data_IF_750801435300
#
_entry.id   IF_750801435300
#
_cell.length_a   1.000
_cell.length_b   1.000
_cell.length_c   1.000
_cell.angle_alpha   90.00
_cell.angle_beta   90.00
_cell.angle_gamma   90.00
#
_symmetry.space_group_name_H-M   'P 1'
#
loop_
_entity.id
_entity.type
_entity.pdbx_description
1 polymer ?
#
# COMPACT_ATOMS: atom_id res chain seq x y z
N UNK A 1 63.06 9.86 9.90
CA UNK A 1 62.28 10.64 9.98
C UNK A 1 61.16 9.70 9.31
N UNK A 2 60.04 8.82 9.60
CA UNK A 2 58.89 8.66 9.12
C UNK A 2 57.97 9.07 9.62
N UNK A 3 57.32 9.50 9.46
CA UNK A 3 55.64 10.12 9.53
C UNK A 3 54.68 9.06 9.22
N UNK A 4 54.35 8.38 10.11
CA UNK A 4 53.13 8.15 10.23
C UNK A 4 51.59 8.72 10.19
N UNK A 5 50.88 8.54 9.01
CA UNK A 5 49.54 9.27 8.97
C UNK A 5 48.51 8.64 9.53
N UNK A 6 47.84 8.78 10.93
CA UNK A 6 47.05 8.52 11.14
C UNK A 6 45.66 8.62 10.34
N UNK A 7 45.89 7.53 9.28
CA UNK A 7 44.15 7.21 8.69
C UNK A 7 43.45 6.49 9.98
N UNK A 8 43.00 7.65 10.74
CA UNK A 8 41.75 6.82 11.72
C UNK A 8 40.42 6.55 10.82
N UNK A 9 40.18 5.85 10.14
CA UNK A 9 39.10 5.70 9.85
C UNK A 9 37.88 5.19 11.07
N UNK A 10 37.50 6.18 11.54
CA UNK A 10 36.38 5.71 12.55
C UNK A 10 35.41 4.72 11.66
N UNK A 11 35.86 3.51 12.38
CA UNK A 11 34.90 1.94 12.43
C UNK A 11 33.85 2.63 13.08
N UNK A 12 32.57 2.99 12.52
CA UNK A 12 31.18 3.25 13.52
C UNK A 12 30.76 1.93 13.16
N UNK A 13 30.68 1.22 14.33
CA UNK A 13 29.85 0.06 14.86
C UNK A 13 28.47 0.24 14.91
N UNK A 14 28.01 -0.21 13.67
CA UNK A 14 26.18 -0.30 13.51
C UNK A 14 25.51 0.28 15.04
N UNK A 15 25.23 1.19 15.46
CA UNK A 15 24.67 1.69 16.30
C UNK A 15 23.13 1.33 16.05
N UNK A 16 22.54 0.52 17.30
CA UNK A 16 21.22 -0.19 17.10
C UNK A 16 20.02 0.94 17.09
N UNK A 17 19.49 0.99 16.30
CA UNK A 17 18.36 2.03 15.97
C UNK A 17 17.58 2.26 16.99
N UNK A 18 17.03 3.65 17.50
CA UNK A 18 16.16 3.90 18.47
C UNK A 18 15.14 3.97 18.01
N UNK A 19 14.04 3.74 19.07
CA UNK A 19 12.54 3.68 18.90
C UNK A 19 12.16 4.44 20.23
N UNK A 20 11.50 5.07 19.85
CA UNK A 20 10.18 5.86 21.02
C UNK A 20 9.28 4.91 20.60
N UNK A 21 8.41 4.39 22.07
CA UNK A 21 6.81 4.06 22.17
C UNK A 21 6.13 4.89 22.94
N UNK A 22 4.80 4.96 22.42
CA UNK A 22 4.17 5.92 22.67
C UNK A 22 2.62 5.55 22.72
N UNK A 23 2.49 5.16 24.17
CA UNK A 23 1.03 3.98 24.23
C UNK A 23 0.44 4.42 25.69
N UNK A 24 -0.62 4.33 26.13
CA UNK A 24 -0.84 3.45 27.30
C UNK A 24 -0.90 2.44 28.00
N UNK A 25 -1.00 2.06 29.60
CA UNK A 25 0.19 1.49 30.24
C UNK A 25 0.57 -0.49 29.50
N UNK A 26 -1.32 -0.58 28.74
CA UNK A 26 -1.10 -1.90 28.47
C UNK A 26 -0.42 -2.30 27.42
N UNK A 27 -0.77 -1.31 26.67
CA UNK A 27 -0.26 -1.91 24.94
C UNK A 27 1.74 -1.75 24.85
N UNK A 28 2.25 -0.49 25.95
CA UNK A 28 3.54 -0.42 25.89
C UNK A 28 4.40 -1.17 25.87
N UNK A 29 4.24 -2.65 26.71
CA UNK A 29 5.12 -3.95 26.54
C UNK A 29 4.52 -4.65 25.49
N UNK A 30 3.84 -4.77 24.99
CA UNK A 30 3.63 -5.60 23.77
C UNK A 30 4.32 -4.68 22.57
N UNK A 31 4.17 -3.61 22.25
CA UNK A 31 4.95 -2.91 21.37
C UNK A 31 6.28 -3.15 21.53
N UNK A 32 6.78 -3.00 22.50
CA UNK A 32 8.46 -3.27 23.29
C UNK A 32 9.12 -4.59 22.88
N UNK A 33 8.31 -5.83 23.10
CA UNK A 33 8.72 -6.86 23.44
C UNK A 33 8.77 -7.37 21.11
N UNK A 34 7.77 -6.69 20.60
CA UNK A 34 8.07 -6.94 19.25
C UNK A 34 9.12 -6.14 18.45
N UNK A 35 8.97 -4.75 19.03
CA UNK A 35 10.40 -4.05 18.48
C UNK A 35 12.14 -4.54 19.10
N UNK A 36 11.92 -5.26 20.15
CA UNK A 36 13.05 -5.70 20.71
C UNK A 36 13.31 -6.93 19.38
N UNK A 37 12.17 -8.03 19.19
CA UNK A 37 12.50 -8.87 18.57
C UNK A 37 12.84 -8.66 16.71
N UNK A 38 12.22 -7.42 16.40
CA UNK A 38 12.82 -6.69 15.29
C UNK A 38 14.32 -5.96 15.16
N UNK A 39 14.72 -6.14 16.54
CA UNK A 39 16.10 -5.28 16.44
C UNK A 39 15.93 -4.15 16.65
N UNK A 40 15.29 -3.33 17.09
CA UNK A 40 15.06 -1.80 17.71
C UNK A 40 15.78 -1.90 19.46
N UNK A 41 16.11 -0.71 19.34
CA UNK A 41 16.74 -0.51 20.82
C UNK A 41 15.21 0.82 21.39
N UNK A 42 14.59 0.36 22.05
CA UNK A 42 13.51 1.31 22.87
C UNK A 42 14.46 2.19 23.49
N UNK A 43 14.53 3.86 23.63
CA UNK A 43 14.30 4.71 24.05
C UNK A 43 14.24 5.22 25.26
N UNK A 44 13.10 5.10 24.84
CA UNK A 44 11.92 5.62 25.81
C UNK A 44 10.30 5.26 25.44
N UNK A 45 9.78 4.94 26.57
CA UNK A 45 7.74 4.74 26.60
C UNK A 45 7.42 6.19 27.31
N UNK A 46 6.54 7.06 26.43
CA UNK A 46 5.99 8.04 26.99
C UNK A 46 4.33 7.76 26.76
N UNK A 47 3.89 8.36 27.87
CA UNK A 47 2.27 8.01 28.07
C UNK A 47 1.55 9.56 26.78
N UNK A 48 0.55 8.73 26.50
CA UNK A 48 -0.21 9.37 25.04
C UNK A 48 -0.71 10.98 25.63
N UNK A 49 -1.10 11.38 26.58
CA UNK A 49 -0.92 12.83 27.71
C UNK A 49 -0.23 13.58 27.30
N UNK A 50 1.06 13.28 27.73
CA UNK A 50 2.63 13.82 27.36
C UNK A 50 3.38 13.83 26.49
N UNK A 51 2.82 12.85 25.42
CA UNK A 51 3.70 12.78 23.77
C UNK A 51 4.24 13.71 23.34
N UNK A 52 2.83 14.72 23.16
CA UNK A 52 2.90 15.65 22.29
C UNK A 52 4.28 17.15 22.72
N UNK A 53 3.75 17.15 24.03
CA UNK A 53 5.00 18.39 24.24
C UNK A 53 6.32 17.54 24.52
N UNK A 54 6.44 16.23 24.81
CA UNK A 54 7.95 15.69 24.76
C UNK A 54 8.37 15.38 24.08
N UNK A 55 7.88 15.26 22.23
CA UNK A 55 8.00 15.21 21.17
C UNK A 55 8.79 16.42 20.64
N UNK A 56 8.07 17.47 21.45
CA UNK A 56 8.84 18.51 20.72
C UNK A 56 10.56 19.17 21.29
N UNK A 57 10.41 18.59 21.99
CA UNK A 57 11.90 19.06 22.81
C UNK A 57 12.98 17.47 23.22
N UNK A 58 12.62 16.72 23.01
CA UNK A 58 12.83 15.12 23.33
C UNK A 58 14.53 14.85 21.99
N UNK A 59 14.95 14.26 22.19
CA UNK A 59 16.60 13.41 21.73
C UNK A 59 15.96 12.56 20.33
N UNK A 60 16.70 12.87 19.11
CA UNK A 60 16.20 12.46 17.88
C UNK A 60 15.86 10.98 17.80
N UNK A 61 15.39 10.37 17.78
CA UNK A 61 14.99 8.37 17.35
C UNK A 61 14.74 8.32 15.73
N UNK A 62 15.28 7.21 15.51
CA UNK A 62 15.03 6.58 14.12
C UNK A 62 13.50 6.63 13.99
N UNK A 63 12.40 5.62 14.73
CA UNK A 63 11.29 5.44 14.53
C UNK A 63 10.33 5.73 16.20
N UNK A 64 9.29 6.31 15.39
CA UNK A 64 8.52 6.46 16.49
C UNK A 64 6.99 5.58 16.28
N UNK A 65 6.77 4.84 17.49
CA UNK A 65 5.50 3.76 17.27
C UNK A 65 4.49 4.62 18.46
N UNK A 66 3.44 4.51 17.63
CA UNK A 66 1.89 5.05 18.17
C UNK A 66 1.42 3.89 18.28
N UNK A 67 0.44 3.63 19.98
CA UNK A 67 -0.61 2.72 20.23
C UNK A 67 -1.65 3.77 20.51
N UNK A 68 -2.27 4.04 19.07
CA UNK A 68 -3.21 5.30 19.40
C UNK A 68 -4.99 4.77 19.02
N UNK A 69 -5.02 3.62 19.41
CA UNK A 69 -6.51 2.25 19.28
C UNK A 69 -7.35 3.17 20.41
N UNK A 70 -8.38 3.78 20.16
CA UNK A 70 -9.31 3.96 21.11
C UNK A 70 -8.89 5.54 21.68
N UNK A 71 -7.96 6.59 21.18
CA UNK A 71 -8.30 7.26 21.52
C UNK A 71 -8.66 8.41 20.87
N UNK A 72 -9.84 9.56 21.70
CA UNK A 72 -10.35 10.69 21.27
C UNK A 72 -9.55 11.53 20.17
N UNK A 73 -10.32 11.76 19.11
CA UNK A 73 -9.89 12.74 18.34
C UNK A 73 -8.65 13.64 18.45
N UNK A 74 -9.63 14.77 19.46
CA UNK A 74 -8.84 16.05 20.12
C UNK A 74 -7.51 15.49 20.34
N UNK A 75 -6.89 14.47 21.22
CA UNK A 75 -6.46 14.31 21.94
C UNK A 75 -5.23 13.50 21.08
N UNK A 76 -5.43 12.80 20.01
CA UNK A 76 -5.07 12.63 18.93
C UNK A 76 -3.86 13.49 17.92
N UNK A 77 -4.80 14.39 17.20
CA UNK A 77 -4.54 15.69 16.30
C UNK A 77 -3.19 16.20 16.83
N UNK A 78 -2.96 16.81 17.99
CA UNK A 78 -1.66 16.88 18.36
C UNK A 78 -0.89 16.12 18.99
N UNK A 79 -1.07 15.36 18.81
CA UNK A 79 -0.10 13.99 19.12
C UNK A 79 0.72 13.64 17.59
N UNK A 80 -0.26 13.15 16.57
CA UNK A 80 0.13 12.93 15.49
C UNK A 80 1.32 14.13 14.63
N UNK A 81 -0.14 15.30 14.61
CA UNK A 81 1.17 16.74 13.86
C UNK A 81 2.45 16.76 14.87
N UNK A 82 2.62 16.48 15.77
CA UNK A 82 3.59 16.53 16.42
C UNK A 82 5.00 15.32 16.18
N UNK A 83 4.49 14.24 15.95
CA UNK A 83 5.31 13.04 15.41
C UNK A 83 5.49 13.10 14.37
N UNK A 84 4.99 13.83 13.09
CA UNK A 84 4.84 13.96 11.75
C UNK A 84 6.34 15.09 11.62
N UNK A 85 6.21 16.13 12.02
CA UNK A 85 7.25 17.02 12.63
C UNK A 85 8.77 16.41 12.75
N UNK A 86 8.85 15.55 13.54
CA UNK A 86 10.08 14.83 13.94
C UNK A 86 10.69 13.86 12.72
N UNK A 87 10.47 13.96 11.89
CA UNK A 87 11.18 13.34 10.40
C UNK A 87 11.74 12.04 10.56
N UNK A 88 11.22 11.38 11.78
CA UNK A 88 11.07 9.85 12.11
C UNK A 88 10.30 8.96 11.49
N UNK A 89 11.02 7.74 11.20
CA UNK A 89 10.07 6.73 10.60
C UNK A 89 8.39 6.72 11.55
N UNK A 90 7.45 6.14 11.45
CA UNK A 90 6.42 6.27 12.45
C UNK A 90 5.55 5.22 11.86
N UNK A 91 5.27 4.14 12.62
CA UNK A 91 4.18 3.38 12.92
C UNK A 91 3.15 3.21 13.68
N UNK A 92 2.10 3.43 13.33
CA UNK A 92 1.09 4.04 14.05
C UNK A 92 -0.35 2.85 13.82
N UNK A 93 -0.68 2.24 15.29
CA UNK A 93 -1.66 1.33 15.58
C UNK A 93 -2.73 2.14 16.04
N UNK A 94 -3.58 2.19 15.04
CA UNK A 94 -5.14 2.75 15.13
C UNK A 94 -6.33 1.90 14.84
N UNK A 95 -7.68 2.77 15.22
CA UNK A 95 -9.09 2.32 15.07
C UNK A 95 -9.41 2.75 13.79
N UNK A 96 -10.03 2.30 13.07
CA UNK A 96 -10.98 2.75 11.58
C UNK A 96 -11.36 4.05 11.32
N UNK A 97 -11.58 4.71 12.49
CA UNK A 97 -12.20 6.04 12.32
C UNK A 97 -10.76 7.30 12.69
N UNK A 98 -9.78 6.70 12.69
CA UNK A 98 -9.27 7.15 13.24
C UNK A 98 -8.01 7.29 12.11
N UNK A 99 -8.15 6.41 10.88
CA UNK A 99 -7.27 6.54 9.97
C UNK A 99 -7.19 7.98 9.07
N UNK A 100 -8.34 8.47 8.61
CA UNK A 100 -8.62 9.70 8.15
C UNK A 100 -7.80 10.85 8.21
N UNK A 101 -7.75 11.01 9.44
CA UNK A 101 -6.77 11.87 10.20
C UNK A 101 -5.32 11.77 10.07
N UNK A 102 -5.03 10.28 10.80
CA UNK A 102 -3.83 10.08 10.77
C UNK A 102 -3.10 10.19 9.47
N UNK A 103 -3.69 9.75 8.56
CA UNK A 103 -3.43 9.72 6.46
C UNK A 103 -3.47 10.83 6.44
N UNK A 104 -4.13 11.98 6.88
CA UNK A 104 -4.04 13.28 6.41
C UNK A 104 -3.06 13.97 7.19
N UNK A 105 -2.75 13.58 8.51
CA UNK A 105 -1.38 14.24 9.10
C UNK A 105 -0.05 14.02 8.82
N UNK A 106 0.07 11.99 9.23
CA UNK A 106 1.26 11.58 8.49
C UNK A 106 1.63 11.31 7.59
N UNK A 107 0.82 11.38 6.44
CA UNK A 107 1.26 11.47 5.09
C UNK A 107 1.64 10.12 4.74
N UNK A 108 2.73 9.73 3.50
CA UNK A 108 3.39 8.72 3.08
C UNK A 108 4.34 8.03 3.89
N UNK A 109 5.10 9.05 4.83
CA UNK A 109 6.23 8.37 5.62
C UNK A 109 5.53 7.70 6.71
N UNK A 110 4.41 7.10 7.15
CA UNK A 110 3.76 6.03 8.37
C UNK A 110 3.40 4.88 7.48
N UNK A 111 3.59 3.80 8.81
CA UNK A 111 3.24 2.97 7.99
C UNK A 111 1.80 2.79 9.15
N UNK A 112 0.30 2.93 8.62
CA UNK A 112 -0.71 2.64 9.60
C UNK A 112 -1.15 1.58 9.89
N UNK A 113 -0.95 0.83 10.95
CA UNK A 113 -1.92 -0.63 11.03
C UNK A 113 -3.55 0.08 11.89
N UNK A 114 -4.05 -0.75 11.30
CA UNK A 114 -5.69 -1.42 12.40
C UNK A 114 -5.68 -2.39 12.68
N UNK A 115 -5.89 -2.65 14.07
CA UNK A 115 -5.71 -4.28 14.87
C UNK A 115 -5.07 -5.06 14.41
N UNK A 116 -4.08 -4.76 14.25
CA UNK A 116 -2.42 -5.53 13.72
C UNK A 116 -2.38 -6.68 14.40
N UNK A 117 -2.35 -7.66 13.39
CA UNK A 117 -1.66 -9.58 14.46
C UNK A 117 -0.20 -9.53 14.57
N UNK A 118 0.31 -10.10 15.65
CA UNK A 118 1.45 -9.47 16.31
C UNK A 118 2.73 -9.89 14.90
N UNK A 119 2.36 -10.30 14.11
CA UNK A 119 3.18 -10.47 12.92
C UNK A 119 3.07 -9.74 12.06
N UNK A 120 1.83 -8.98 11.74
CA UNK A 120 1.91 -7.78 10.93
C UNK A 120 2.15 -6.63 11.77
N UNK A 121 2.87 -6.34 13.12
CA UNK A 121 3.21 -5.40 13.55
C UNK A 121 4.47 -5.69 13.70
N UNK A 122 5.16 -6.85 13.65
CA UNK A 122 6.44 -7.22 13.65
C UNK A 122 7.15 -6.84 12.08
N UNK A 123 6.59 -7.23 10.95
CA UNK A 123 6.67 -7.27 9.93
C UNK A 123 6.82 -5.04 9.15
N UNK A 124 6.02 -4.58 10.09
CA UNK A 124 5.80 -3.02 9.86
C UNK A 124 7.13 -2.13 10.85
N UNK A 125 7.61 -3.16 11.72
CA UNK A 125 8.98 -2.47 12.48
C UNK A 125 9.77 -3.19 11.42
N UNK A 126 9.96 -4.08 11.36
CA UNK A 126 11.25 -4.44 10.47
C UNK A 126 11.62 -3.52 8.86
N UNK A 127 10.80 -3.07 8.56
CA UNK A 127 10.11 -2.48 7.32
C UNK A 127 10.84 -0.88 7.73
N UNK A 128 10.62 -0.62 9.02
CA UNK A 128 10.32 0.65 9.60
C UNK A 128 12.19 1.11 9.42
N UNK A 129 13.27 -0.20 9.11
CA UNK A 129 14.73 0.26 10.13
C UNK A 129 15.49 1.06 8.60
N UNK A 130 15.77 1.88 8.89
CA UNK A 130 16.65 2.99 8.30
C UNK A 130 17.75 1.89 7.22
N UNK A 131 17.79 2.43 5.94
CA UNK A 131 18.41 1.76 4.90
C UNK A 131 19.93 1.02 4.94
N UNK A 132 19.94 2.53 5.65
CA UNK A 132 21.58 1.11 6.25
C UNK A 132 22.32 0.50 6.83
N UNK A 133 20.99 -0.17 7.85
CA UNK A 133 21.04 -1.42 8.00
C UNK A 133 20.48 -2.15 7.12
N UNK A 134 19.52 -2.00 6.11
CA UNK A 134 19.34 -2.71 5.26
C UNK A 134 19.98 -3.20 3.54
N UNK A 135 21.10 -2.52 3.79
CA UNK A 135 22.13 -2.75 2.48
C UNK A 135 22.25 -4.28 2.29
N UNK A 136 22.20 -5.37 2.95
CA UNK A 136 21.92 -6.55 2.59
C UNK A 136 21.06 -7.04 1.84
N UNK A 137 19.63 -5.96 1.71
CA UNK A 137 18.59 -6.25 1.51
C UNK A 137 17.75 -6.08 0.18
N UNK A 138 18.62 -4.67 -0.02
CA UNK A 138 17.84 -3.81 -0.92
C UNK A 138 18.76 -4.82 -2.91
N UNK A 139 19.54 -5.34 -2.79
CA UNK A 139 19.91 -6.17 -3.85
C UNK A 139 19.07 -7.19 -4.49
N UNK A 140 18.04 -7.54 -3.45
CA UNK A 140 17.35 -8.72 -3.35
C UNK A 140 16.41 -8.15 -4.07
N UNK A 141 15.52 -7.14 -3.83
CA UNK A 141 14.50 -6.42 -3.65
C UNK A 141 14.22 -6.06 -6.05
N UNK A 142 14.93 -5.61 -6.26
CA UNK A 142 15.05 -5.00 -7.46
C UNK A 142 15.16 -6.68 -8.33
N UNK A 143 15.82 -7.52 -7.91
CA UNK A 143 16.16 -9.04 -8.47
C UNK A 143 14.91 -9.75 -8.36
N UNK A 144 14.50 -9.65 -6.81
CA UNK A 144 13.14 -10.48 -6.59
C UNK A 144 11.40 -9.85 -7.79
N UNK A 145 11.50 -8.72 -7.73
CA UNK A 145 10.96 -7.99 -8.91
C UNK A 145 11.02 -8.25 -10.65
N UNK A 146 12.24 -8.20 -10.81
CA UNK A 146 12.70 -9.04 -11.87
C UNK A 146 12.59 -10.29 -12.09
N UNK A 147 13.24 -11.18 -10.80
CA UNK A 147 13.02 -12.17 -10.80
C UNK A 147 11.19 -13.21 -11.16
N UNK A 148 10.38 -11.80 -10.61
CA UNK A 148 9.04 -13.05 -10.45
C UNK A 148 8.74 -12.45 -11.99
N UNK A 149 8.93 -11.37 -12.81
CA UNK A 149 8.57 -10.88 -14.01
C UNK A 149 9.08 -11.83 -15.20
N UNK A 150 10.74 -12.46 -14.56
CA UNK A 150 10.60 -13.31 -15.68
C UNK A 150 10.02 -14.51 -15.43
N UNK A 151 9.76 -14.99 -14.13
CA UNK A 151 9.46 -16.39 -13.55
C UNK A 151 7.93 -16.73 -14.51
N UNK A 152 7.30 -14.93 -14.25
CA UNK A 152 5.67 -15.08 -14.87
C UNK A 152 6.19 -15.61 -16.39
N UNK A 153 6.75 -14.99 -16.90
CA UNK A 153 7.26 -14.68 -18.54
C UNK A 153 7.42 -16.53 -18.94
N UNK A 154 8.19 -17.28 -18.25
CA UNK A 154 8.83 -18.56 -18.33
C UNK A 154 7.63 -19.64 -18.17
N UNK A 155 6.54 -19.31 -17.23
CA UNK A 155 5.44 -20.26 -16.94
C UNK A 155 4.46 -19.81 -18.35
N UNK A 156 4.17 -18.40 -18.60
CA UNK A 156 3.34 -17.95 -19.67
C UNK A 156 4.04 -18.59 -21.25
N UNK A 157 5.40 -18.32 -21.18
CA UNK A 157 5.83 -18.95 -22.27
C UNK A 157 5.81 -20.95 -22.22
N UNK A 158 5.46 -21.90 -20.94
CA UNK A 158 5.77 -22.99 -20.63
C UNK A 158 4.24 -22.94 -20.97
N UNK A 159 3.00 -22.50 -20.64
CA UNK A 159 1.97 -22.55 -21.16
C UNK A 159 1.53 -23.04 -22.27
N UNK A 160 1.76 -21.52 -22.85
CA UNK A 160 1.43 -22.19 -24.18
C UNK A 160 2.49 -22.87 -25.42
N UNK A 161 3.64 -23.18 -24.78
CA UNK A 161 4.17 -24.63 -25.35
C UNK A 161 3.33 -26.34 -24.92
N UNK A 162 3.11 -25.86 -24.06
CA UNK A 162 2.25 -27.06 -23.40
C UNK A 162 0.80 -27.25 -24.22
N UNK A 163 0.13 -25.79 -24.67
CA UNK A 163 -1.44 -25.72 -25.58
C UNK A 163 -0.94 -25.84 -26.53
N UNK A 164 0.20 -25.87 -27.65
CA UNK A 164 0.47 -26.12 -28.42
C UNK A 164 0.81 -27.65 -28.84
N UNK A 165 1.27 -28.16 -28.03
CA UNK A 165 1.75 -30.00 -27.70
C UNK A 165 -0.16 -30.20 -27.59
N UNK A 166 -0.52 -30.06 -27.08
CA UNK A 166 -1.65 -30.50 -26.70
C UNK A 166 -2.96 -30.23 -28.09
N UNK A 167 -2.32 -29.04 -28.63
CA UNK A 167 -3.47 -28.97 -30.08
C UNK A 167 -2.78 -29.43 -31.31
N UNK A 168 -1.95 -30.81 -31.01
CA UNK A 168 -1.42 -31.32 -31.89
C UNK A 168 -0.28 -30.82 -33.43
N UNK A 169 -0.34 -29.50 -33.32
CA UNK A 169 0.16 -28.51 -34.65
C UNK A 169 1.68 -28.89 -34.60
N UNK A 170 1.93 -29.25 -35.87
CA UNK A 170 3.49 -29.28 -36.25
C UNK A 170 4.30 -27.74 -36.61
N UNK A 171 5.12 -27.76 -36.38
CA UNK A 171 5.37 -26.00 -36.40
C UNK A 171 5.83 -25.64 -38.18
N UNK A 172 4.97 -24.92 -38.90
CA UNK A 172 5.44 -24.49 -39.78
C UNK A 172 6.35 -23.52 -39.54
N UNK A 173 7.49 -23.11 -40.65
CA UNK A 173 7.93 -21.98 -40.78
C UNK A 173 7.84 -20.91 -40.75
N UNK A 174 8.69 -19.69 -39.94
CA UNK A 174 8.27 -18.74 -39.79
C UNK A 174 8.57 -18.07 -40.63
N UNK A 175 7.66 -17.98 -41.50
CA UNK A 175 7.60 -16.25 -42.59
C UNK A 175 7.17 -15.44 -41.67
N UNK A 176 7.56 -14.19 -41.99
CA UNK A 176 7.38 -12.85 -41.71
C UNK A 176 5.89 -12.07 -42.07
N UNK A 177 4.78 -12.60 -41.77
CA UNK A 177 3.90 -12.39 -42.12
C UNK A 177 3.24 -10.92 -41.26
N UNK A 178 3.25 -9.71 -41.68
CA UNK A 178 2.93 -8.50 -41.09
C UNK A 178 1.24 -8.33 -40.97
N UNK A 179 0.92 -8.20 -39.61
CA UNK A 179 -0.51 -8.08 -39.29
C UNK A 179 -1.41 -7.68 -40.36
N UNK A 180 -2.15 -8.23 -41.17
CA UNK A 180 -3.64 -7.56 -41.43
C UNK A 180 -4.31 -6.87 -40.84
N UNK A 181 -4.65 -5.61 -41.24
CA UNK A 181 -5.66 -4.94 -40.50
C UNK A 181 -7.28 -5.87 -40.24
N UNK A 182 -7.14 -6.25 -39.16
CA UNK A 182 -8.63 -7.57 -38.16
C UNK A 182 -9.28 -6.45 -39.07
N UNK A 183 -10.83 -7.02 -39.20
CA UNK A 183 -11.75 -6.89 -39.30
C UNK A 183 -12.66 -5.33 -38.28
N UNK A 184 -12.34 -4.01 -38.88
CA UNK A 184 -12.89 -3.28 -38.00
C UNK A 184 -14.73 -2.99 -37.75
N UNK A 185 -15.30 -3.53 -36.76
CA UNK A 185 -16.43 -3.78 -36.88
C UNK A 185 -16.64 -2.04 -36.85
N UNK A 186 -18.10 -1.86 -36.69
CA UNK A 186 -18.82 -0.20 -37.30
C UNK A 186 -18.49 0.50 -36.61
N UNK A 187 -17.55 1.97 -36.86
CA UNK A 187 -17.03 2.88 -36.17
C UNK A 187 -18.04 3.57 -34.66
N UNK A 188 -19.46 3.24 -34.64
CA UNK A 188 -20.39 3.38 -34.15
C UNK A 188 -20.46 3.05 -32.44
N UNK A 189 -19.25 1.93 -32.42
CA UNK A 189 -19.26 1.15 -31.00
C UNK A 189 -18.40 2.19 -30.02
N UNK A 190 -17.85 2.97 -30.82
CA UNK A 190 -17.09 4.11 -30.10
C UNK A 190 -16.87 5.29 -28.95
N UNK A 191 -18.59 5.34 -28.71
CA UNK A 191 -19.26 5.77 -27.83
C UNK A 191 -20.00 5.47 -26.45
N UNK A 192 -19.36 4.07 -26.04
CA UNK A 192 -20.18 3.60 -25.08
C UNK A 192 -19.35 3.90 -23.62
N UNK A 193 -19.84 5.07 -23.51
CA UNK A 193 -19.33 5.56 -22.06
C UNK A 193 -19.28 4.28 -20.74
N UNK A 194 -18.95 4.10 -20.22
CA UNK A 194 -19.07 3.38 -19.19
C UNK A 194 -19.28 3.85 -18.29
N UNK A 195 -20.28 4.07 -17.36
CA UNK A 195 -21.73 4.07 -16.47
C UNK A 195 -20.87 4.09 -15.43
N UNK A 196 -21.08 5.14 -14.30
CA UNK A 196 -20.78 4.20 -12.50
C UNK A 196 -22.20 3.68 -12.34
N UNK A 197 -22.66 3.36 -12.61
CA UNK A 197 -24.26 2.10 -12.43
C UNK A 197 -23.41 0.83 -13.02
N UNK A 198 -22.96 0.39 -14.07
CA UNK A 198 -22.21 -0.52 -14.56
C UNK A 198 -21.01 -1.08 -13.55
N UNK A 199 -20.32 0.14 -13.12
CA UNK A 199 -19.17 -0.24 -12.11
C UNK A 199 -19.46 -0.36 -11.07
N UNK A 200 -20.85 0.12 -10.31
CA UNK A 200 -21.50 -0.35 -9.31
C UNK A 200 -22.20 -0.96 -9.40
N UNK A 201 -22.42 -2.15 -10.01
CA UNK A 201 -23.20 -3.29 -10.28
C UNK A 201 -22.02 -4.42 -10.23
N UNK A 202 -21.10 -3.91 -11.07
CA UNK A 202 -19.75 -5.01 -10.72
C UNK A 202 -19.17 -5.19 -9.59
N UNK A 203 -18.88 -3.81 -8.81
CA UNK A 203 -18.96 -4.39 -7.07
C UNK A 203 -20.09 -5.13 -6.63
N UNK A 204 -21.35 -4.76 -6.47
CA UNK A 204 -22.11 -5.69 -6.19
C UNK A 204 -22.00 -7.29 -6.03
N UNK A 205 -21.88 -7.72 -7.92
CA UNK A 205 -21.62 -9.21 -8.31
C UNK A 205 -20.49 -9.18 -7.96
N UNK A 206 -19.35 -8.76 -7.38
CA UNK A 206 -18.42 -9.88 -7.27
C UNK A 206 -18.64 -9.61 -5.49
N UNK A 207 -19.18 -8.79 -4.73
CA UNK A 207 -19.21 -9.17 -3.14
C UNK A 207 -20.57 -10.29 -2.97
N UNK A 208 -21.47 -10.39 -4.27
CA UNK A 208 -22.44 -11.69 -3.90
C UNK A 208 -21.88 -12.53 -3.64
N UNK A 209 -20.87 -13.25 -4.24
CA UNK A 209 -19.82 -14.17 -4.05
C UNK A 209 -19.97 -14.62 -3.04
N UNK A 210 -19.66 -13.72 -1.77
CA UNK A 210 -19.40 -14.16 -0.23
C UNK A 210 -20.47 -14.61 0.52
N UNK A 211 -21.59 -14.74 -0.28
CA UNK A 211 -22.98 -15.37 0.18
C UNK A 211 -23.38 -17.00 0.09
N UNK A 212 -22.50 -16.99 -1.34
CA UNK A 212 -21.81 -18.42 -1.58
C UNK A 212 -21.06 -19.43 -0.84
N UNK A 213 -20.03 -18.91 -0.84
CA UNK A 213 -18.51 -19.86 -0.37
C UNK A 213 -18.41 -18.79 0.47
N UNK A 214 -17.89 -19.17 2.04
CA UNK A 214 -17.22 -19.33 2.97
C UNK A 214 -16.14 -18.67 2.38
N UNK A 215 -15.12 -17.56 3.57
CA UNK A 215 -13.92 -17.07 3.47
C UNK A 215 -13.42 -16.14 2.76
N UNK A 216 -12.26 -15.76 2.93
CA UNK A 216 -11.65 -14.64 1.54
C UNK A 216 -11.06 -15.14 -0.02
N UNK A 217 -11.69 -16.52 -0.05
CA UNK A 217 -11.22 -17.07 -1.55
C UNK A 217 -11.23 -15.93 -2.50
N UNK A 218 -11.90 -15.12 -2.64
CA UNK A 218 -11.92 -14.38 -4.00
C UNK A 218 -11.73 -12.81 -3.33
N UNK A 219 -10.87 -12.51 -2.53
CA UNK A 219 -10.53 -11.24 -2.11
C UNK A 219 -9.60 -10.75 -3.36
N UNK A 220 -9.96 -9.62 -4.05
CA UNK A 220 -9.10 -8.95 -4.69
C UNK A 220 -9.20 -7.23 -4.80
N UNK A 221 -8.36 -7.14 -2.95
CA UNK A 221 -8.51 -5.92 -2.55
C UNK A 221 -7.66 -5.07 -3.97
N UNK A 222 -6.85 -4.89 -4.36
CA UNK A 222 -6.23 -3.96 -5.34
C UNK A 222 -7.23 -4.02 -6.53
N UNK A 223 -7.93 -4.66 -7.32
CA UNK A 223 -9.21 -5.04 -8.47
C UNK A 223 -10.51 -3.64 -7.34
N UNK A 224 -10.94 -4.38 -6.16
CA UNK A 224 -11.86 -3.35 -5.70
C UNK A 224 -12.04 -2.12 -5.09
N UNK A 225 -10.64 -1.68 -5.51
CA UNK A 225 -9.95 -0.46 -4.98
C UNK A 225 -9.96 -0.08 -5.93
N UNK A 226 -9.63 -0.13 -6.93
CA UNK A 226 -9.67 0.15 -8.48
C UNK A 226 -11.27 0.40 -9.25
N UNK A 227 -11.97 -0.54 -8.85
CA UNK A 227 -12.79 0.06 -9.25
C UNK A 227 -14.23 0.56 -8.06
N UNK A 228 -14.04 0.42 -7.04
CA UNK A 228 -14.17 1.84 -6.44
C UNK A 228 -14.43 3.21 -6.33
N UNK A 229 -12.78 3.28 -6.28
CA UNK A 229 -12.50 5.05 -7.24
C UNK A 229 -12.69 4.78 -8.31
N UNK A 230 -12.70 4.65 -9.26
CA UNK A 230 -13.07 4.58 -11.03
C UNK A 230 -14.60 4.75 -11.05
N UNK A 231 -15.74 4.11 -10.00
CA UNK A 231 -16.63 4.77 -9.61
C UNK A 231 -16.69 6.00 -9.19
N UNK A 232 -15.77 6.22 -8.22
CA UNK A 232 -16.09 7.19 -7.35
C UNK A 232 -15.93 9.02 -8.49
N UNK A 233 -14.77 8.53 -8.87
CA UNK A 233 -14.26 9.89 -10.24
C UNK A 233 -15.53 9.92 -11.32
N UNK A 234 -15.60 9.01 -11.43
CA UNK A 234 -17.39 8.82 -12.80
C UNK A 234 -18.95 9.98 -11.88
N UNK A 235 -18.57 9.66 -10.71
CA UNK A 235 -19.62 9.61 -9.66
C UNK A 235 -19.05 11.76 -9.47
N UNK A 236 -17.61 12.38 -9.47
CA UNK A 236 -17.16 13.08 -9.14
C UNK A 236 -17.29 13.73 -7.14
N UNK A 237 -17.05 11.84 -6.99
CA UNK A 237 -17.23 11.94 -5.31
C UNK A 237 -15.66 12.02 -4.77
N UNK A 238 -15.80 12.09 -3.44
CA UNK A 238 -14.46 12.17 -2.93
C UNK A 238 -14.08 10.67 -2.33
N UNK A 239 -13.27 10.12 -1.97
CA UNK A 239 -13.58 8.69 -1.07
C UNK A 239 -12.43 8.87 -0.12
N UNK A 240 -12.48 8.78 1.06
CA UNK A 240 -11.86 8.93 1.93
C UNK A 240 -11.19 7.68 2.27
N UNK A 241 -9.58 7.35 2.96
CA UNK A 241 -9.12 6.06 3.26
C UNK A 241 -9.91 5.18 4.03
N UNK A 242 -10.67 5.33 5.16
CA UNK A 242 -11.22 4.62 6.02
C UNK A 242 -12.34 3.91 4.83
N UNK A 243 -13.12 5.12 3.92
CA UNK A 243 -14.16 4.18 3.31
C UNK A 243 -12.99 3.08 2.13
N UNK A 244 -12.19 3.80 1.59
CA UNK A 244 -11.88 2.65 0.67
C UNK A 244 -10.85 1.43 1.49
N UNK A 245 -11.04 1.25 2.51
CA UNK A 245 -10.31 0.09 3.30
C UNK A 245 -11.89 -0.44 3.77
N UNK A 246 -12.72 -0.30 3.78
CA UNK A 246 -14.09 -0.80 3.44
C UNK A 246 -14.16 -1.90 2.05
N UNK A 247 -13.95 -0.50 1.00
CA UNK A 247 -14.03 -1.20 0.00
C UNK A 247 -13.54 -1.99 -0.63
N UNK A 248 -12.44 -2.88 0.45
CA UNK A 248 -11.51 -3.54 -0.47
C UNK A 248 -11.65 -5.16 0.12
N UNK A 249 -12.59 -5.00 1.04
CA UNK A 249 -13.06 -6.33 1.41
C UNK A 249 -12.21 -7.34 2.20
N UNK A 250 -10.94 -6.67 2.76
CA UNK A 250 -9.95 -7.63 3.99
C UNK A 250 -9.92 -6.55 4.82
N UNK A 251 -9.32 -7.22 5.81
CA UNK A 251 -8.86 -6.29 7.32
C UNK A 251 -8.08 -5.04 6.87
N UNK A 252 -8.70 -4.00 7.44
CA UNK A 252 -8.03 -2.86 7.33
C UNK A 252 -6.44 -2.89 7.13
N UNK A 253 -5.44 -2.92 7.94
CA UNK A 253 -4.44 -3.56 7.61
C UNK A 253 -3.99 -3.99 6.76
N UNK A 254 -4.32 -4.91 5.71
CA UNK A 254 -4.05 -5.50 4.30
C UNK A 254 -4.58 -4.57 3.12
N UNK A 255 -5.42 -3.84 3.60
CA UNK A 255 -6.30 -2.57 2.38
C UNK A 255 -5.25 -1.71 3.13
N UNK A 256 -4.53 -1.14 3.98
CA UNK A 256 -3.74 -0.21 3.78
C UNK A 256 -2.73 -0.26 3.35
N UNK A 257 -1.78 -1.62 3.13
CA UNK A 257 -0.88 -1.88 2.35
C UNK A 257 -1.21 -1.99 0.84
N UNK A 258 -1.77 -2.04 0.34
CA UNK A 258 -2.36 -2.27 -0.59
C UNK A 258 -2.62 -0.54 -1.39
N UNK A 259 -3.39 -0.40 -0.53
CA UNK A 259 -3.48 1.37 -0.70
C UNK A 259 -1.72 2.51 -1.14
N UNK A 260 -0.69 1.39 -0.13
CA UNK A 260 0.65 2.04 -0.06
C UNK A 260 1.00 1.53 -1.68
N UNK A 261 1.35 0.19 -1.88
CA UNK A 261 1.71 0.04 -2.96
C UNK A 261 0.99 0.75 -3.74
N UNK A 262 0.08 0.68 -4.57
CA UNK A 262 -0.84 0.81 -5.60
C UNK A 262 -0.55 2.97 -5.83
N UNK A 263 0.03 3.52 -4.66
CA UNK A 263 0.71 4.89 -4.47
C UNK A 263 1.92 4.66 -5.05
N UNK A 264 2.41 3.76 -4.51
CA UNK A 264 4.18 3.07 -5.00
C UNK A 264 4.19 3.40 -6.65
N UNK A 265 3.20 2.69 -7.41
CA UNK A 265 3.10 2.17 -8.96
C UNK A 265 2.83 3.39 -9.47
N UNK A 266 2.31 4.43 -8.80
CA UNK A 266 1.75 5.79 -8.98
C UNK A 266 0.26 5.60 -10.28
N UNK A 267 -0.33 4.65 -9.52
CA UNK A 267 -1.68 4.45 -9.94
C UNK A 267 -3.10 5.31 -8.53
N UNK A 268 -2.40 5.63 -7.33
CA UNK A 268 -3.65 6.24 -6.54
C UNK A 268 -2.76 7.37 -6.28
N UNK A 269 -3.30 8.47 -5.46
CA UNK A 269 -2.75 9.28 -5.24
C UNK A 269 -3.60 10.08 -3.61
N UNK A 270 -2.87 10.68 -3.09
CA UNK A 270 -3.57 11.73 -1.85
C UNK A 270 -4.08 12.90 -2.15
N UNK A 271 -4.84 12.78 -1.72
CA UNK A 271 -5.64 14.55 -2.10
C UNK A 271 -6.22 15.11 -0.80
N UNK A 272 -5.36 16.43 -0.71
CA UNK A 272 -6.16 17.12 1.13
C UNK A 272 -7.29 17.24 0.74
N UNK A 273 -8.24 17.30 1.72
CA UNK A 273 -9.37 18.04 2.07
C UNK A 273 -9.26 19.78 1.97
N UNK A 274 -9.57 20.40 1.05
CA UNK A 274 -9.46 22.12 0.73
C UNK A 274 -10.36 22.21 2.21
N UNK A 275 -11.13 22.11 2.23
CA UNK A 275 -11.97 22.17 3.54
C UNK A 275 -11.65 22.23 5.19
N UNK A 276 -11.09 20.81 5.16
CA UNK A 276 -10.63 20.25 6.33
C UNK A 276 -9.54 19.59 6.08
N UNK A 277 -8.45 20.33 6.76
CA UNK A 277 -7.16 19.63 6.94
C UNK A 277 -6.81 18.25 8.09
N UNK A 278 -7.66 17.70 8.43
CA UNK A 278 -7.96 16.41 8.65
C UNK A 278 -8.60 15.53 8.18
N UNK A 279 -8.94 15.84 7.05
CA UNK A 279 -9.25 14.80 5.75
C UNK A 279 -8.30 14.56 4.73
N UNK A 280 -7.92 13.28 4.35
CA UNK A 280 -7.52 12.63 3.07
C UNK A 280 -8.28 12.07 2.49
N UNK A 281 -8.14 12.17 1.17
CA UNK A 281 -8.81 12.03 0.67
C UNK A 281 -7.99 10.82 -0.82
N UNK A 282 -8.42 9.44 -0.86
CA UNK A 282 -7.24 8.57 -2.19
C UNK A 282 -8.20 9.08 -3.29
N UNK A 283 -7.54 9.04 -4.43
CA UNK A 283 -8.36 9.70 -5.79
C UNK A 283 -7.25 8.38 -6.71
N UNK A 284 -7.82 7.95 -7.85
CA UNK A 284 -7.06 7.61 -9.01
C UNK A 284 -6.13 8.92 -9.81
N UNK A 285 -4.78 8.34 -9.86
CA UNK A 285 -3.69 9.47 -10.82
C UNK A 285 -4.23 9.02 -12.20
N UNK A 286 -4.00 10.53 -13.11
CA UNK A 286 -4.34 10.26 -14.18
C UNK A 286 -3.80 9.30 -15.24
N UNK A 287 -2.75 8.28 -14.94
CA UNK A 287 -2.58 7.08 -15.15
C UNK A 287 -3.21 6.00 -14.77
N UNK A 288 -3.67 5.98 -13.01
CA UNK A 288 -5.17 4.78 -13.06
C UNK A 288 -5.93 5.25 -13.87
N UNK A 289 -6.49 6.28 -13.84
CA UNK A 289 -7.72 6.78 -14.22
C UNK A 289 -7.78 6.02 -15.92
N UNK A 290 -6.83 6.49 -16.67
CA UNK A 290 -6.69 6.14 -17.94
C UNK A 290 -6.59 4.47 -18.42
N UNK A 291 -5.64 4.26 -17.59
CA UNK A 291 -5.90 2.51 -17.46
C UNK A 291 -7.51 1.80 -17.03
N UNK A 292 -8.54 2.31 -16.20
CA UNK A 292 -9.36 1.95 -15.75
C UNK A 292 -10.46 2.27 -17.14
N UNK A 293 -10.60 3.30 -17.72
CA UNK A 293 -11.42 3.35 -18.87
C UNK A 293 -10.91 2.99 -20.11
N UNK A 294 -9.36 2.50 -20.80
CA UNK A 294 -8.61 1.63 -21.06
C UNK A 294 -9.57 0.34 -21.00
N UNK A 295 -9.10 -0.34 -20.01
CA UNK A 295 -9.81 -1.69 -19.67
C UNK A 295 -11.02 -1.73 -20.21
N UNK A 296 -11.81 -0.73 -19.22
CA UNK A 296 -13.32 -1.03 -19.40
C UNK A 296 -14.09 -0.77 -21.18
N UNK A 297 -13.10 -0.05 -22.11
CA UNK A 297 -13.24 0.19 -23.21
C UNK A 297 -12.86 -0.98 -24.10
N UNK A 298 -11.88 -1.68 -23.54
CA UNK A 298 -11.51 -2.98 -24.41
C UNK A 298 -12.34 -4.15 -24.16
N UNK A 299 -13.17 -4.37 -22.91
CA UNK A 299 -14.04 -5.64 -22.31
C UNK A 299 -15.26 -5.25 -23.38
N UNK A 300 -15.99 -3.61 -23.37
CA UNK A 300 -17.15 -3.65 -24.10
C UNK A 300 -16.90 -4.08 -25.33
N UNK A 301 -15.67 -3.35 -26.05
CA UNK A 301 -15.33 -3.96 -27.38
C UNK A 301 -15.44 -5.47 -27.65
N UNK A 302 -15.25 -6.21 -26.78
CA UNK A 302 -14.73 -8.06 -26.78
C UNK A 302 -16.80 -7.94 -26.71
N UNK A 303 -17.37 -7.34 -26.08
CA UNK A 303 -18.73 -8.01 -25.99
C UNK A 303 -18.70 -8.71 -24.35
N UNK A 304 -17.64 -8.62 -23.59
CA UNK A 304 -17.91 -9.11 -22.33
C UNK A 304 -18.13 -8.12 -20.72
N UNK A 305 -18.86 -8.42 -19.87
CA UNK A 305 -18.95 -8.03 -18.87
C UNK A 305 -17.93 -7.01 -17.98
N UNK A 306 -17.94 -6.21 -17.51
CA UNK A 306 -17.01 -5.65 -16.57
C UNK A 306 -16.76 -6.51 -15.58
N UNK A 307 -15.97 -7.16 -15.15
CA UNK A 307 -15.60 -8.19 -13.72
C UNK A 307 -14.49 -7.90 -12.79
#
# INVERSE_FOLDING_TARGET
>A
MHSWSDAAGADAYPTVPAALVIADCGDSQTAADALAAAGWRVSAHLHVTDAAAQLESGPPVDLIVLEAGGIAEPALEPLLAAASARGAAIVATLDLEQLDLAAALLGTRAQLLCRPTPAERLCAFVLAKPAGHAALHEASRDDHGARMLRLNEDVARIAEALARLTRGEEPLPTALREPEPGYRGPEDALSAETSPHEIRATIRARRMRERFFAGDLFADPAWDMLLDLFAAALERRSVSVSSLCIAAAVPPTTALRWIGALHDVGLFERQADPSDRRRAYVALTPKGLHGMQAYAAAVKRAGLPIV
#
